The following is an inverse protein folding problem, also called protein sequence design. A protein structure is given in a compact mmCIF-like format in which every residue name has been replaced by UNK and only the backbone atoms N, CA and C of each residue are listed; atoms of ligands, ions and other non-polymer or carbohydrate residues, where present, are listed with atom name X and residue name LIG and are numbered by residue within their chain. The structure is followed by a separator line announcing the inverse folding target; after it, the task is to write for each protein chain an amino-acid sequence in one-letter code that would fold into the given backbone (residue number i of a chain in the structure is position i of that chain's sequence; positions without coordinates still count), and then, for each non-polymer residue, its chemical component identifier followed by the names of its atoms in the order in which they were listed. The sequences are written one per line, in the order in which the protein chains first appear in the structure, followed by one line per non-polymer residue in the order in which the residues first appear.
data_IF_681316429294
#
_entry.id   IF_681316429294
#
_cell.length_a   1.000
_cell.length_b   1.000
_cell.length_c   1.000
_cell.angle_alpha   90.00
_cell.angle_beta   90.00
_cell.angle_gamma   90.00
#
_symmetry.space_group_name_H-M   'P 1'
#
loop_
_entity.id
_entity.type
_entity.pdbx_description
1 polymer ?
#
# COMPACT_ATOMS: atom_id res chain seq x y z
N UNK A 1 -16.64 -8.06 -0.76
CA UNK A 1 -16.30 -7.72 1.05
C UNK A 1 -15.55 -6.64 1.38
N UNK A 2 -16.15 -5.97 2.01
CA UNK A 2 -14.95 -4.81 2.63
C UNK A 2 -14.60 -5.19 3.69
N UNK A 3 -13.13 -4.49 3.75
CA UNK A 3 -12.76 -4.52 5.17
C UNK A 3 -13.57 -3.67 6.49
N UNK A 4 -13.44 -4.44 7.25
CA UNK A 4 -13.97 -4.00 8.92
C UNK A 4 -12.83 -4.16 9.91
N UNK A 5 -12.59 -2.99 10.26
CA UNK A 5 -12.03 -2.95 11.82
C UNK A 5 -12.60 -2.44 12.74
N UNK A 6 -13.08 -3.20 13.88
CA UNK A 6 -13.62 -3.02 15.21
C UNK A 6 -13.14 -3.17 16.14
N UNK A 7 -13.14 -1.69 16.74
CA UNK A 7 -11.87 -1.62 18.27
C UNK A 7 -10.42 -2.44 18.06
N UNK A 8 -9.93 -2.05 16.98
CA UNK A 8 -8.63 -3.22 16.98
C UNK A 8 -7.86 -2.64 17.66
N UNK A 9 -6.58 -3.51 18.45
CA UNK A 9 -5.75 -3.24 19.20
C UNK A 9 -4.72 -4.09 18.80
N UNK A 10 -3.14 -3.32 19.34
CA UNK A 10 -2.29 -4.16 19.07
C UNK A 10 -1.16 -3.96 19.80
N UNK A 11 -0.47 -4.83 20.75
CA UNK A 11 0.72 -4.58 21.82
C UNK A 11 1.53 -5.90 21.42
N UNK A 12 2.64 -5.53 21.72
CA UNK A 12 3.81 -6.24 21.59
C UNK A 12 4.33 -6.74 22.88
N UNK A 13 4.25 -7.92 23.61
CA UNK A 13 4.93 -8.17 25.04
C UNK A 13 3.71 -7.14 25.92
N UNK A 14 4.67 -7.23 27.05
CA UNK A 14 4.26 -5.87 27.81
C UNK A 14 4.24 -4.63 27.60
N UNK A 15 5.11 -4.18 26.47
CA UNK A 15 5.05 -3.24 26.51
C UNK A 15 3.76 -2.11 26.34
N UNK A 16 4.20 -0.84 25.54
CA UNK A 16 2.59 -0.13 25.09
C UNK A 16 2.10 -0.26 24.21
N UNK A 17 0.66 -0.11 24.11
CA UNK A 17 -0.27 -0.74 22.61
C UNK A 17 0.76 0.38 21.58
N UNK A 18 0.31 -0.41 20.31
CA UNK A 18 0.88 -0.02 19.09
C UNK A 18 -0.26 0.84 18.21
N UNK A 19 -1.30 0.12 18.54
CA UNK A 19 -2.65 0.52 17.66
C UNK A 19 -3.80 0.48 19.27
N UNK A 20 -4.43 1.15 19.09
CA UNK A 20 -5.25 1.36 20.14
C UNK A 20 -6.64 1.54 19.64
N UNK A 21 -7.97 1.07 19.74
CA UNK A 21 -9.20 1.17 19.45
C UNK A 21 -9.48 1.98 18.05
N UNK A 22 -8.85 1.20 16.82
CA UNK A 22 -8.76 1.27 15.65
C UNK A 22 -10.40 0.97 15.21
N UNK A 23 -11.04 1.99 14.64
CA UNK A 23 -12.27 1.79 13.78
C UNK A 23 -12.34 2.17 12.56
N UNK A 24 -12.95 1.56 11.79
CA UNK A 24 -12.22 1.70 9.68
C UNK A 24 -13.11 0.45 9.27
N UNK A 25 -14.19 1.48 8.35
CA UNK A 25 -14.40 0.62 7.20
C UNK A 25 -14.00 0.44 5.76
N UNK A 26 -13.44 -0.05 4.86
CA UNK A 26 -12.78 -0.16 3.56
C UNK A 26 -13.98 -0.32 3.05
N UNK A 27 -14.31 0.39 1.94
CA UNK A 27 -15.86 -0.37 0.65
C UNK A 27 -14.85 -1.27 -0.15
N UNK A 28 -15.69 -2.22 -0.92
CA UNK A 28 -14.71 -3.09 -1.68
C UNK A 28 -14.86 -1.95 -3.13
N UNK A 29 -13.56 -2.24 -3.67
CA UNK A 29 -12.64 -1.06 -5.02
C UNK A 29 -12.58 -0.12 -4.43
N UNK A 30 -12.77 0.05 -2.61
CA UNK A 30 -12.11 1.64 -2.60
C UNK A 30 -10.39 1.47 -2.44
N UNK A 31 -10.29 2.90 -2.82
CA UNK A 31 -8.24 3.29 -2.74
C UNK A 31 -8.24 4.01 -1.82
N UNK A 32 -8.22 3.74 -0.18
CA UNK A 32 -7.64 4.27 0.73
C UNK A 32 -6.23 4.52 1.14
N UNK A 33 -5.89 5.93 1.15
CA UNK A 33 -4.06 6.07 1.64
C UNK A 33 -4.18 6.41 3.45
N UNK A 34 -3.15 5.80 3.91
CA UNK A 34 -3.13 5.77 5.27
C UNK A 34 -2.07 6.71 6.00
N UNK A 35 -2.36 7.79 5.95
CA UNK A 35 -1.08 8.84 7.13
C UNK A 35 -0.90 8.54 8.19
N UNK A 36 0.08 9.09 8.93
CA UNK A 36 0.75 9.46 9.73
C UNK A 36 2.07 9.59 10.29
N UNK A 37 2.60 9.61 11.65
CA UNK A 37 4.02 9.92 11.93
C UNK A 37 4.64 8.33 11.46
N UNK A 38 5.73 8.51 11.88
CA UNK A 38 6.84 7.63 12.14
C UNK A 38 6.31 6.50 12.93
N UNK A 39 6.27 4.93 12.95
CA UNK A 39 6.42 4.56 14.40
C UNK A 39 4.67 4.70 15.00
N UNK A 40 3.90 5.22 14.27
CA UNK A 40 2.40 5.27 14.59
C UNK A 40 1.60 3.77 14.87
N UNK A 41 2.04 3.16 13.78
CA UNK A 41 1.55 1.72 13.62
C UNK A 41 0.93 0.94 12.30
N UNK A 42 1.20 2.27 11.02
CA UNK A 42 1.09 2.10 9.99
C UNK A 42 1.00 0.46 9.02
N UNK A 43 2.39 0.27 9.22
CA UNK A 43 2.88 -0.94 9.07
C UNK A 43 2.11 -1.93 9.68
N UNK A 44 2.38 -2.25 11.26
CA UNK A 44 1.81 -3.03 12.05
C UNK A 44 0.50 -3.26 11.88
N UNK A 45 -0.44 -2.33 10.94
CA UNK A 45 -2.34 -2.60 10.83
C UNK A 45 -2.00 -2.84 9.33
N UNK A 46 -1.43 -2.45 8.53
CA UNK A 46 -1.25 -3.54 7.28
C UNK A 46 -0.90 -4.72 7.36
N UNK A 47 0.08 -5.09 8.02
CA UNK A 47 0.36 -6.74 8.52
C UNK A 47 -0.56 -7.54 9.08
N UNK A 48 -1.70 -6.67 10.07
CA UNK A 48 -2.56 -6.99 10.13
C UNK A 48 -3.52 -7.71 9.83
N UNK A 49 -3.94 -6.32 8.62
CA UNK A 49 -4.99 -7.07 7.59
C UNK A 49 -4.81 -7.75 6.61
N UNK A 50 -3.09 -7.76 6.28
CA UNK A 50 -2.90 -9.30 5.61
C UNK A 50 -2.67 -10.36 6.09
N UNK A 51 -3.04 -10.91 7.48
CA UNK A 51 -3.01 -11.81 8.23
C UNK A 51 -1.60 -12.22 8.35
N UNK A 52 -0.77 -11.12 8.59
CA UNK A 52 0.91 -11.24 9.34
C UNK A 52 0.74 -11.56 10.60
N UNK A 53 0.23 -10.53 11.08
CA UNK A 53 -0.17 -10.27 12.79
C UNK A 53 -1.15 -10.59 12.86
N UNK A 54 -1.52 -11.06 14.38
CA UNK A 54 -2.97 -11.33 14.66
C UNK A 54 -2.92 -10.13 15.90
N UNK A 55 -4.35 -9.34 15.65
CA UNK A 55 -4.39 -8.57 16.88
C UNK A 55 -4.50 -8.90 18.22
N UNK A 56 -4.18 -7.81 19.41
CA UNK A 56 -4.62 -8.42 20.93
C UNK A 56 -6.18 -8.13 21.09
N UNK A 57 -6.57 -7.00 20.75
CA UNK A 57 -7.91 -7.10 20.76
C UNK A 57 -9.05 -6.77 19.79
N UNK A 58 -10.57 -6.53 19.54
CA UNK A 58 -11.31 -6.29 18.36
C UNK A 58 -11.13 -7.30 17.60
N UNK A 59 -11.63 -6.83 16.00
CA UNK A 59 -12.32 -7.82 15.04
C UNK A 59 -11.83 -7.01 14.08
N UNK A 60 -11.09 -8.19 12.99
CA UNK A 60 -10.99 -7.94 11.63
C UNK A 60 -12.05 -8.90 10.77
N UNK A 61 -12.27 -7.97 9.68
CA UNK A 61 -12.66 -8.75 8.42
C UNK A 61 -12.16 -8.26 7.32
N UNK A 62 -11.43 -9.40 6.80
CA UNK A 62 -11.07 -8.90 5.14
C UNK A 62 -11.66 -10.18 3.86
N UNK A 63 -11.44 -9.90 3.14
CA UNK A 63 -11.64 -10.48 1.86
C UNK A 63 -11.31 -12.25 2.30
N UNK A 64 -11.81 -13.04 1.80
CA UNK A 64 -11.57 -14.62 2.08
C UNK A 64 -10.87 -15.04 1.31
N UNK A 65 -10.26 -14.62 0.21
CA UNK A 65 -9.10 -14.90 -0.80
C UNK A 65 -7.81 -14.01 0.01
N UNK A 66 -7.78 -13.52 0.97
CA UNK A 66 -7.14 -12.80 1.49
C UNK A 66 -6.72 -11.39 1.04
N UNK A 67 -5.14 -11.08 1.22
CA UNK A 67 -4.60 -9.53 0.50
C UNK A 67 -3.32 -10.04 0.02
N UNK A 68 -3.06 -9.33 -1.29
CA UNK A 68 -1.81 -9.33 -1.67
C UNK A 68 -1.23 -7.89 -1.15
N UNK A 69 -0.01 -8.23 -0.49
CA UNK A 69 1.04 -7.19 0.07
C UNK A 69 1.97 -7.08 -0.69
N UNK A 70 2.27 -5.74 -0.54
CA UNK A 70 3.50 -4.78 -0.95
C UNK A 70 4.68 -4.60 0.18
N UNK A 71 6.21 -5.04 0.59
CA UNK A 71 6.39 -4.92 1.53
C UNK A 71 7.50 -3.19 1.60
N UNK A 72 7.41 -2.69 2.20
CA UNK A 72 8.66 -1.37 2.56
C UNK A 72 9.80 -1.57 1.70
N UNK A 73 10.41 -2.51 2.14
CA UNK A 73 11.34 -3.38 1.71
C UNK A 73 11.04 -4.24 0.26
N UNK A 74 11.46 -4.09 -0.80
CA UNK A 74 11.29 -4.84 -2.08
C UNK A 74 11.43 -6.35 -1.65
N UNK A 75 12.15 -7.02 -0.60
CA UNK A 75 12.06 -8.27 0.00
C UNK A 75 12.12 -8.83 -1.67
N UNK A 76 12.99 -8.54 -2.38
CA UNK A 76 13.25 -9.68 -3.72
C UNK A 76 13.66 -11.02 -3.14
N UNK A 77 13.80 -11.98 -3.51
CA UNK A 77 14.29 -13.34 -3.55
C UNK A 77 15.48 -13.20 -4.22
N UNK A 78 16.59 -13.22 -3.32
CA UNK A 78 18.25 -12.89 -4.17
C UNK A 78 18.82 -13.71 -5.03
N UNK A 79 18.26 -14.83 -5.21
CA UNK A 79 18.68 -15.60 -5.61
C UNK A 79 17.46 -16.54 -7.50
N UNK A 80 16.71 -15.14 -7.45
CA UNK A 80 15.79 -15.49 -8.74
C UNK A 80 16.08 -14.05 -9.29
N UNK A 81 15.96 -14.12 -10.86
CA UNK A 81 15.60 -13.14 -11.62
C UNK A 81 14.30 -12.52 -11.10
N UNK A 82 14.33 -10.79 -11.75
CA UNK A 82 13.00 -10.03 -11.53
C UNK A 82 12.16 -10.72 -12.27
N UNK A 83 11.85 -11.51 -13.39
CA UNK A 83 11.04 -12.39 -13.73
C UNK A 83 10.52 -13.38 -13.09
N UNK A 84 11.27 -14.14 -12.42
CA UNK A 84 11.37 -15.10 -12.01
C UNK A 84 11.12 -14.85 -10.30
N UNK A 85 11.24 -13.76 -9.70
CA UNK A 85 10.62 -13.19 -8.72
C UNK A 85 8.87 -13.15 -8.79
N UNK A 86 8.33 -12.52 -10.13
CA UNK A 86 6.81 -12.26 -10.79
C UNK A 86 6.63 -13.98 -10.93
N UNK A 87 7.08 -14.70 -10.95
CA UNK A 87 6.38 -16.15 -11.57
C UNK A 87 6.34 -16.64 -10.74
N UNK A 88 7.00 -16.25 -9.45
CA UNK A 88 6.90 -17.45 -8.41
C UNK A 88 5.41 -17.07 -8.12
N UNK A 89 5.30 -15.79 -7.72
CA UNK A 89 3.66 -15.28 -7.16
C UNK A 89 2.50 -16.13 -8.06
N UNK A 90 2.96 -16.30 -9.05
CA UNK A 90 1.58 -16.93 -10.10
C UNK A 90 2.01 -18.58 -10.29
N UNK A 91 3.13 -19.37 -9.62
CA UNK A 91 2.84 -20.57 -9.51
C UNK A 91 2.44 -20.91 -8.26
N UNK A 92 2.66 -19.98 -7.18
CA UNK A 92 1.42 -20.01 -6.02
C UNK A 92 0.10 -20.38 -6.08
N UNK A 93 -0.41 -19.90 -7.53
CA UNK A 93 -1.69 -19.01 -7.78
C UNK A 93 -1.86 -20.46 -8.62
N UNK A 94 -0.91 -21.46 -8.95
CA UNK A 94 -1.71 -23.11 -9.73
C UNK A 94 -1.10 -22.33 -11.43
N UNK A 95 -0.60 -21.10 -11.74
CA UNK A 95 -0.94 -20.85 -13.22
C UNK A 95 0.25 -21.45 -13.70
N UNK A 96 0.46 -22.17 -14.81
CA UNK A 96 1.02 -22.99 -15.59
C UNK A 96 2.22 -22.09 -16.56
N UNK A 97 3.35 -23.12 -16.47
CA UNK A 97 5.40 -22.65 -16.47
C UNK A 97 4.93 -21.91 -17.80
N UNK A 98 4.39 -21.83 -18.97
CA UNK A 98 4.26 -21.17 -20.35
C UNK A 98 3.73 -19.75 -20.35
N UNK A 99 2.80 -20.02 -19.61
CA UNK A 99 1.37 -18.71 -19.01
C UNK A 99 2.36 -17.93 -18.12
N UNK A 100 2.83 -18.49 -17.35
CA UNK A 100 3.57 -17.62 -16.16
C UNK A 100 4.57 -16.71 -16.70
N UNK A 101 5.44 -17.18 -17.65
CA UNK A 101 6.50 -16.17 -17.97
C UNK A 101 6.00 -15.23 -18.95
N UNK A 102 4.82 -15.24 -19.97
CA UNK A 102 3.90 -14.57 -20.68
C UNK A 102 3.56 -13.39 -19.47
N UNK A 103 2.13 -13.79 -18.14
CA UNK A 103 1.98 -13.00 -17.60
C UNK A 103 2.76 -12.03 -17.05
N UNK A 104 4.32 -12.56 -16.32
CA UNK A 104 5.62 -11.76 -15.77
C UNK A 104 5.69 -11.01 -16.81
N UNK A 105 6.16 -11.31 -18.25
CA UNK A 105 6.77 -9.93 -19.32
C UNK A 105 5.53 -8.89 -19.13
N UNK A 106 4.34 -9.16 -19.50
CA UNK A 106 3.22 -8.00 -19.42
C UNK A 106 3.19 -7.68 -17.69
N UNK A 107 3.65 -8.40 -16.65
CA UNK A 107 3.88 -7.26 -15.35
C UNK A 107 4.94 -6.44 -15.47
N UNK A 108 6.20 -6.92 -16.27
CA UNK A 108 7.30 -6.16 -15.99
C UNK A 108 7.13 -4.45 -17.12
N UNK A 109 6.38 -5.29 -17.86
CA UNK A 109 5.71 -3.85 -19.21
C UNK A 109 5.02 -2.93 -18.04
N UNK A 110 4.44 -3.26 -17.89
CA UNK A 110 3.23 -2.58 -16.88
C UNK A 110 4.25 -1.25 -16.18
N UNK A 111 4.92 -1.95 -15.14
CA UNK A 111 5.81 -1.54 -14.09
C UNK A 111 7.55 -0.58 -15.07
N UNK A 112 7.13 -0.65 -16.27
CA UNK A 112 8.46 0.37 -16.94
C UNK A 112 9.58 -0.65 -17.01
N UNK A 113 9.57 -1.75 -16.66
CA UNK A 113 11.05 -2.79 -17.06
C UNK A 113 11.07 -3.71 -18.28
N UNK A 114 10.56 -3.65 -18.96
CA UNK A 114 10.75 -4.53 -20.03
C UNK A 114 12.06 -4.82 -20.77
N UNK A 115 13.05 -5.57 -20.48
CA UNK A 115 13.80 -5.76 -21.34
C UNK A 115 15.28 -5.89 -19.56
N UNK A 116 14.13 -5.80 -18.40
CA UNK A 116 15.04 -5.95 -17.28
C UNK A 116 14.85 -7.47 -16.73
N UNK A 117 14.02 -8.47 -17.11
CA UNK A 117 13.51 -9.55 -16.72
C UNK A 117 14.56 -10.80 -16.05
N UNK A 118 15.47 -10.74 -16.95
CA UNK A 118 16.82 -11.58 -16.76
C UNK A 118 17.78 -11.30 -15.43
N UNK A 119 17.34 -9.74 -14.95
CA UNK A 119 18.33 -9.13 -14.26
C UNK A 119 18.00 -9.69 -12.48
N UNK A 120 19.17 -10.34 -11.91
CA UNK A 120 19.12 -10.45 -10.27
C UNK A 120 19.26 -8.73 -9.23
N UNK A 121 18.19 -8.93 -8.46
CA UNK A 121 18.31 -8.00 -7.37
C UNK A 121 19.46 -6.98 -7.39
N UNK A 122 20.26 -7.68 -6.80
CA UNK A 122 21.70 -7.16 -7.16
C UNK A 122 22.15 -6.38 -8.27
N UNK A 123 21.47 -6.35 -9.36
CA UNK A 123 21.79 -5.62 -10.92
C UNK A 123 20.60 -4.67 -10.73
N UNK A 124 19.72 -4.27 -9.66
CA UNK A 124 18.48 -3.71 -10.11
C UNK A 124 18.94 -2.10 -9.23
N UNK A 125 18.44 -1.17 -9.25
CA UNK A 125 18.71 0.09 -8.60
C UNK A 125 17.26 -0.02 -7.58
N UNK A 126 17.41 0.34 -6.51
CA UNK A 126 16.58 0.54 -5.18
C UNK A 126 15.32 0.58 -5.88
N UNK A 127 14.79 2.05 -7.03
CA UNK A 127 13.67 1.92 -7.53
C UNK A 127 12.96 0.86 -8.71
N UNK A 128 13.95 0.65 -9.25
CA UNK A 128 13.87 -1.14 -10.24
C UNK A 128 13.27 -2.35 -9.38
N UNK A 129 14.13 -2.47 -8.05
CA UNK A 129 13.59 -3.38 -7.26
C UNK A 129 12.53 -3.48 -6.80
N UNK A 130 11.83 -1.82 -6.33
CA UNK A 130 10.41 -1.76 -5.56
C UNK A 130 9.29 -2.27 -7.13
N UNK A 131 9.59 -1.79 -7.92
CA UNK A 131 8.63 -1.48 -9.16
C UNK A 131 8.24 -3.64 -9.21
N UNK A 132 9.75 -4.18 -9.18
CA UNK A 132 9.08 -5.82 -9.34
C UNK A 132 8.54 -6.05 -8.37
N UNK A 133 8.44 -5.22 -7.00
CA UNK A 133 7.83 -5.93 -6.04
C UNK A 133 6.40 -5.95 -5.93
N UNK A 134 5.95 -4.08 -6.69
CA UNK A 134 4.81 -3.96 -7.36
C UNK A 134 4.34 -4.63 -7.79
N UNK A 135 4.85 -5.33 -9.14
CA UNK A 135 4.25 -6.23 -9.89
C UNK A 135 4.23 -7.81 -9.39
N UNK A 136 5.15 -8.32 -8.43
CA UNK A 136 4.84 -9.56 -7.82
C UNK A 136 3.69 -9.25 -6.95
N UNK A 137 3.27 -8.18 -6.24
CA UNK A 137 1.98 -7.98 -5.67
C UNK A 137 0.86 -8.25 -6.63
N UNK A 138 0.48 -7.76 -7.87
CA UNK A 138 -0.17 -7.86 -8.64
C UNK A 138 -0.27 -8.78 -9.14
N UNK A 139 0.68 -9.64 -9.30
CA UNK A 139 1.27 -11.32 -9.78
C UNK A 139 0.15 -12.03 -8.95
N UNK A 140 -0.15 -11.65 -7.58
CA UNK A 140 -1.07 -12.84 -6.32
C UNK A 140 -2.48 -12.54 -6.65
N UNK A 141 -3.06 -11.20 -7.60
CA UNK A 141 -4.34 -11.21 -8.57
C UNK A 141 -5.73 -10.84 -6.96
N UNK A 142 -5.45 -11.07 -5.77
CA UNK A 142 -6.32 -10.59 -4.89
C UNK A 142 -6.71 -9.78 -5.16
N UNK A 143 -8.54 -9.67 -4.33
CA UNK A 143 -9.60 -8.54 -4.47
C UNK A 143 -8.85 -7.45 -3.42
N UNK A 144 -7.82 -7.49 -2.15
CA UNK A 144 -7.54 -6.26 -1.32
C UNK A 144 -5.84 -6.24 -1.56
N UNK A 145 -5.56 -5.37 -1.76
CA UNK A 145 -4.01 -4.68 -2.33
C UNK A 145 -3.21 -4.09 -0.94
N UNK A 146 -2.51 -4.57 -0.41
CA UNK A 146 -2.00 -3.73 0.73
C UNK A 146 -0.55 -3.78 0.35
N UNK A 147 -0.27 -2.15 0.85
CA UNK A 147 1.29 -1.78 -0.08
C UNK A 147 1.88 -0.48 1.00
N UNK A 148 2.57 -0.86 1.67
CA UNK A 148 3.87 0.16 2.45
C UNK A 148 4.82 0.48 2.21
N UNK A 149 4.99 1.96 1.61
CA UNK A 149 5.25 3.57 1.18
C UNK A 149 5.67 3.12 -0.32
N UNK A 150 5.36 2.12 -1.34
CA UNK A 150 5.46 1.41 -2.31
C UNK A 150 6.08 2.36 -3.23
N UNK A 151 5.95 4.02 -3.06
CA UNK A 151 6.66 4.88 -3.62
C UNK A 151 7.77 6.10 -3.58
N UNK A 152 8.16 5.18 -1.89
CA UNK A 152 9.79 6.10 -1.20
C UNK A 152 10.58 5.78 -2.37
N UNK A 153 11.01 4.98 -2.83
CA UNK A 153 12.98 4.45 -3.78
C UNK A 153 12.60 5.11 -4.55
N UNK A 154 10.98 6.03 -5.24
CA UNK A 154 11.16 6.30 -6.93
C UNK A 154 11.71 7.96 -6.90
N UNK A 155 12.51 8.00 -8.37
CA UNK A 155 12.11 9.36 -8.59
C UNK A 155 10.82 9.53 -9.09
N UNK A 156 11.00 11.30 -9.30
CA UNK A 156 9.67 12.09 -9.61
C UNK A 156 8.89 11.47 -10.85
N UNK A 157 9.88 11.59 -11.98
CA UNK A 157 9.02 11.17 -12.83
C UNK A 157 8.43 9.43 -13.18
N UNK A 158 9.13 8.95 -12.66
CA UNK A 158 8.79 6.73 -12.60
C UNK A 158 8.05 7.10 -11.72
N UNK A 159 8.04 7.58 -10.42
CA UNK A 159 6.68 7.40 -9.39
C UNK A 159 5.45 7.83 -10.42
N UNK A 160 5.05 9.45 -11.16
CA UNK A 160 4.09 10.03 -11.44
C UNK A 160 3.52 8.79 -12.16
N UNK A 161 4.80 8.34 -13.54
CA UNK A 161 4.10 6.70 -14.08
C UNK A 161 3.52 6.02 -13.64
N UNK A 162 4.09 5.59 -12.38
CA UNK A 162 3.49 4.78 -11.72
C UNK A 162 2.25 4.71 -10.99
N UNK A 163 1.79 6.49 -10.27
CA UNK A 163 0.93 6.63 -10.31
C UNK A 163 -0.48 6.36 -10.86
N UNK A 164 -0.24 6.88 -11.87
CA UNK A 164 -1.30 6.60 -13.37
C UNK A 164 -1.51 4.96 -13.90
N UNK A 165 -0.81 4.32 -13.57
CA UNK A 165 -0.68 2.67 -13.90
C UNK A 165 -1.52 2.55 -12.82
N UNK A 166 -1.04 2.49 -11.27
CA UNK A 166 -1.95 2.15 -10.31
C UNK A 166 -3.64 2.07 -10.42
N UNK A 167 -3.31 3.62 -10.89
CA UNK A 167 -4.84 4.39 -10.68
C UNK A 167 -5.89 3.58 -12.08
N UNK A 168 -4.74 3.32 -13.09
CA UNK A 168 -5.65 2.38 -14.13
C UNK A 168 -6.21 0.79 -14.24
N UNK A 169 -5.50 0.23 -13.24
CA UNK A 169 -5.24 -0.70 -12.59
C UNK A 169 -6.45 -1.00 -11.74
N UNK A 170 -6.19 0.01 -10.84
CA UNK A 170 -7.26 0.20 -9.91
C UNK A 170 -8.77 0.36 -10.37
N UNK A 171 -9.10 1.14 -11.00
CA UNK A 171 -9.97 1.41 -12.15
C UNK A 171 -10.44 0.23 -13.03
N UNK A 172 -10.17 -0.14 -14.10
CA UNK A 172 -10.05 -1.53 -14.71
C UNK A 172 -10.41 -2.93 -14.01
N UNK A 173 -9.94 -2.71 -12.58
CA UNK A 173 -10.09 -3.91 -12.14
C UNK A 173 -11.13 -3.94 -10.59
N UNK A 174 -10.81 -2.94 -10.42
CA UNK A 174 -12.40 -2.90 -8.97
C UNK A 174 -11.60 -3.19 -7.82
N UNK A 175 -10.04 -3.17 -7.62
CA UNK A 175 -9.62 -3.82 -6.50
C UNK A 175 -9.95 -3.00 -5.46
N UNK A 176 -9.67 -3.27 -4.26
CA UNK A 176 -9.91 -2.53 -3.02
C UNK A 176 -8.37 -1.92 -2.75
N UNK A 177 -7.67 -1.37 -2.68
CA UNK A 177 -6.47 -0.72 -2.32
C UNK A 177 -5.93 -0.21 -1.04
N UNK A 178 -4.99 -0.23 -0.59
CA UNK A 178 -5.15 0.45 1.29
C UNK A 178 -3.56 0.27 1.24
N UNK A 179 -3.07 1.87 1.14
CA UNK A 179 -1.35 2.06 0.69
C UNK A 179 -1.18 3.42 2.08
N UNK A 180 -0.10 2.74 2.58
CA UNK A 180 0.95 3.72 3.26
C UNK A 180 1.69 4.63 2.67
N UNK A 181 1.55 5.76 3.24
CA UNK A 181 2.39 6.71 2.70
C UNK A 181 2.93 8.11 3.75
N UNK A 182 4.05 8.42 3.31
CA UNK A 182 4.26 9.83 4.19
C UNK A 182 3.90 11.38 3.61
N UNK A 183 3.72 10.97 2.07
CA UNK A 183 3.80 11.88 1.24
C UNK A 183 2.10 12.17 0.81
N UNK A 184 1.66 13.72 2.03
CA UNK A 184 0.60 13.69 1.60
C UNK A 184 -0.18 14.55 0.03
N UNK A 185 0.85 14.66 -0.76
CA UNK A 185 0.49 14.79 -1.97
C UNK A 185 -0.30 13.25 -2.91
N UNK A 186 0.04 12.64 -2.43
CA UNK A 186 0.34 10.98 -3.02
C UNK A 186 -1.02 10.49 -2.47
N UNK A 187 -1.81 10.90 -1.31
CA UNK A 187 -3.01 10.14 -0.36
C UNK A 187 -4.04 11.02 -1.30
N UNK A 188 -3.87 12.55 -1.79
CA UNK A 188 -4.68 12.99 -2.56
C UNK A 188 -4.83 12.71 -3.69
N UNK A 189 -3.97 12.24 -4.29
CA UNK A 189 -3.86 12.26 -5.65
C UNK A 189 -4.11 10.85 -5.84
N UNK A 190 -4.31 9.71 -5.23
CA UNK A 190 -4.58 8.24 -5.13
C UNK A 190 -5.71 7.88 -5.03
N UNK A 191 -6.14 8.50 -3.46
CA UNK A 191 -7.18 7.79 -2.20
C UNK A 191 -8.42 8.47 -2.57
N UNK A 192 -9.24 7.72 -2.80
CA UNK A 192 -10.66 8.38 -2.89
C UNK A 192 -11.15 8.49 -1.28
N UNK A 193 -10.39 8.33 -0.27
CA UNK A 193 -10.17 8.73 1.22
C UNK A 193 -9.05 8.27 2.14
N UNK A 194 -8.34 9.53 2.43
CA UNK A 194 -7.64 9.53 3.55
C UNK A 194 -7.34 9.65 5.08
N UNK A 195 -6.93 8.35 5.24
CA UNK A 195 -7.29 7.91 6.91
C UNK A 195 -6.07 8.56 7.36
N UNK A 196 -6.29 9.25 8.80
CA UNK A 196 -5.05 10.09 9.42
C UNK A 196 -5.06 9.17 10.67
N UNK A 197 -3.62 8.25 11.36
CA UNK A 197 -3.30 7.47 12.32
C UNK A 197 -3.03 8.74 13.62
N UNK A 198 -3.17 8.94 14.53
CA UNK A 198 -2.45 9.44 15.64
C UNK A 198 -1.05 8.71 15.61
N UNK A 199 -0.01 9.99 16.78
CA UNK A 199 1.15 9.21 17.19
C UNK A 199 0.72 7.85 18.26
N UNK A 200 1.41 7.43 18.45
CA UNK A 200 1.22 6.17 19.40
C UNK A 200 0.20 6.51 21.00
N UNK A 201 -0.38 5.37 20.66
CA UNK A 201 -1.25 4.68 20.24
C UNK A 201 -1.58 5.55 19.46
N UNK A 202 -1.76 4.35 17.89
CA UNK A 202 -1.95 4.53 16.61
C UNK A 202 -3.66 4.10 16.53
N UNK A 203 -4.38 5.36 16.25
CA UNK A 203 -5.75 5.64 16.30
C UNK A 203 -6.05 6.34 15.08
N UNK A 204 -7.48 6.07 14.42
CA UNK A 204 -7.94 6.75 13.50
C UNK A 204 -8.66 8.15 13.99
N UNK A 205 -7.89 8.96 13.69
CA UNK A 205 -8.27 10.57 14.27
C UNK A 205 -8.83 11.33 13.16
N UNK A 206 -8.76 11.32 12.31
CA UNK A 206 -9.58 11.75 10.84
C UNK A 206 -10.05 10.87 9.79
N UNK A 207 -10.70 11.62 8.77
CA UNK A 207 -10.74 10.95 7.66
C UNK A 207 -10.89 12.24 6.50
N UNK A 208 -10.43 11.88 5.24
CA UNK A 208 -11.05 13.08 4.28
C UNK A 208 -11.68 12.13 3.25
N UNK A 209 -12.63 12.76 2.42
CA UNK A 209 -13.30 12.16 1.05
C UNK A 209 -12.35 12.90 0.04
N UNK A 210 -12.00 12.51 -0.55
CA UNK A 210 -10.68 13.11 -1.79
C UNK A 210 -12.10 12.34 -2.76
N UNK A 211 -12.62 14.06 -3.75
CA UNK A 211 -13.51 13.75 -4.97
C UNK A 211 -12.65 13.56 -5.99
N UNK A 212 -13.56 13.31 -7.33
CA UNK A 212 -12.90 13.82 -8.22
C UNK A 212 -12.05 14.78 -9.27
N UNK A 213 -12.86 15.95 -8.23
CA UNK A 213 -12.60 17.48 -8.52
C UNK A 213 -11.21 17.62 -7.77
N UNK A 214 -10.85 17.13 -6.79
CA UNK A 214 -10.05 17.31 -6.07
C UNK A 214 -8.38 16.48 -6.78
N UNK A 215 -8.92 15.13 -7.40
CA UNK A 215 -7.68 14.66 -8.12
C UNK A 215 -7.48 15.78 -9.73
N UNK A 216 -8.72 16.41 -10.03
CA UNK A 216 -8.17 17.13 -11.27
C UNK A 216 -8.12 18.46 -11.31
N UNK A 217 -8.21 19.04 -10.50
CA UNK A 217 -7.88 20.42 -10.04
C UNK A 217 -7.20 20.63 -9.10
N UNK A 218 -5.90 21.05 -9.69
CA UNK A 218 -4.85 21.41 -8.96
C UNK A 218 -4.96 22.18 -7.73
N UNK A 219 -5.87 23.50 -8.22
CA UNK A 219 -6.12 24.28 -6.74
C UNK A 219 -7.13 23.84 -5.88
N UNK A 220 -7.85 22.74 -5.58
CA UNK A 220 -8.67 21.92 -4.81
C UNK A 220 -7.50 21.18 -4.27
N UNK A 221 -6.64 20.55 -4.65
CA UNK A 221 -6.04 19.50 -4.54
C UNK A 221 -4.92 20.27 -3.66
N UNK A 222 -4.36 21.48 -3.89
CA UNK A 222 -3.28 21.82 -3.04
C UNK A 222 -4.20 22.54 -1.74
N UNK A 223 -4.83 22.99 -2.07
CA UNK A 223 -6.67 22.91 -0.45
C UNK A 223 -6.39 21.70 0.48
N UNK A 224 -6.84 21.13 -0.07
CA UNK A 224 -6.69 19.42 0.52
C UNK A 224 -5.37 19.44 1.26
N UNK A 225 -4.80 18.87 0.54
CA UNK A 225 -3.05 18.95 0.87
C UNK A 225 -3.04 19.44 1.72
N UNK A 226 -2.63 21.21 1.99
CA UNK A 226 -2.66 21.91 2.38
C UNK A 226 -3.39 21.85 4.26
N UNK A 227 -4.39 21.58 3.82
CA UNK A 227 -5.21 20.85 5.17
C UNK A 227 -5.03 19.77 6.01
N UNK A 228 -4.51 18.49 4.82
CA UNK A 228 -4.08 17.20 5.22
C UNK A 228 -2.82 17.54 6.20
N UNK A 229 -1.64 18.12 5.69
CA UNK A 229 -0.50 18.67 5.89
C UNK A 229 -0.33 19.45 7.24
N UNK A 230 -1.10 20.19 7.44
CA UNK A 230 -1.55 20.95 8.89
C UNK A 230 -2.04 20.04 10.11
N UNK A 231 -2.91 19.00 9.56
CA UNK A 231 -3.21 17.96 10.75
C UNK A 231 -2.01 17.19 11.36
N UNK A 232 -1.68 16.36 9.61
CA UNK A 232 -0.37 15.82 9.97
C UNK A 232 0.51 16.25 11.12
N UNK A 233 0.75 17.35 10.89
CA UNK A 233 2.20 18.37 11.71
C UNK A 233 1.44 18.64 12.81
N UNK A 234 0.26 18.60 13.24
CA UNK A 234 -0.59 18.52 14.86
C UNK A 234 -0.29 17.30 14.98
N UNK A 235 -0.78 16.03 14.82
CA UNK A 235 -0.51 14.93 15.20
C UNK A 235 1.29 14.82 15.37
N UNK A 236 2.00 14.91 14.88
CA UNK A 236 3.36 14.99 15.06
C UNK A 236 4.01 15.37 16.35
N UNK A 237 3.86 16.96 16.06
CA UNK A 237 3.62 18.08 17.14
C UNK A 237 3.45 17.41 18.50
N UNK A 238 2.23 17.10 18.84
CA UNK A 238 1.52 16.28 20.04
C UNK A 238 2.81 14.82 20.39
N UNK A 239 2.85 14.43 19.66
CA UNK A 239 3.97 13.22 20.16
C UNK A 239 5.21 13.55 20.51
N UNK A 240 6.03 14.46 19.95
CA UNK A 240 7.09 15.20 20.29
C UNK A 240 7.26 16.22 22.42
N UNK A 241 6.49 16.28 22.68
CA UNK A 241 6.19 16.58 24.28
C UNK A 241 5.55 15.21 24.77
#
# INVERSE_FOLDING_TARGET
MPVVLENLGKRFGDGAPVLDDVNATIGKGEFVALLGASGCGKSTLLNIMAGLEVPTSGALEVPSDGAAFMFQDAALFPWLTARENIELALQLRGVGKAERRIKANELLELVHLAGAGDKRPHELSGGMRQRVALARSLAQDRQLLLMDEPFAALDAITRDLLHDELERIWKETGRTIVFVTHNVREAVRLGQRVLLLSSRPGRVVQEWNVTEEHRTDAGLAGQLTGVITARLREEIRRHAK
#
